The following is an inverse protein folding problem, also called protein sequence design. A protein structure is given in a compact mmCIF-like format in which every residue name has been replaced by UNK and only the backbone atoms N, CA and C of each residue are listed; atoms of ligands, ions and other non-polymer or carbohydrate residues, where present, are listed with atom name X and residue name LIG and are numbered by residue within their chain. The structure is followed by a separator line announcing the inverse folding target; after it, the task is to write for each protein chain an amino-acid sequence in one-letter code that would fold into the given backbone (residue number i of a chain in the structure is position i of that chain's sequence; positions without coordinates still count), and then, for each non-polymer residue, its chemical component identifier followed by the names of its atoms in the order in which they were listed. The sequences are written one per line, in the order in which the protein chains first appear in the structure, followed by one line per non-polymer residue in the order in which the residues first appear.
data_IF_748826680655
#
_entry.id   IF_748826680655
#
_cell.length_a   1.000
_cell.length_b   1.000
_cell.length_c   1.000
_cell.angle_alpha   90.00
_cell.angle_beta   90.00
_cell.angle_gamma   90.00
#
_symmetry.space_group_name_H-M   'P 1'
#
loop_
_entity.id
_entity.type
_entity.pdbx_description
1 polymer ?
#
# COMPACT_ATOMS: atom_id res chain seq x y z
N UNK A 1 -2.55 19.32 -1.78
CA UNK A 1 -1.48 18.46 -1.90
C UNK A 1 -2.22 17.10 -1.30
N UNK A 2 -2.34 17.13 -0.15
CA UNK A 2 -3.34 16.00 0.57
C UNK A 2 -4.22 15.39 0.01
N UNK A 3 -5.69 15.79 -1.17
CA UNK A 3 -5.94 15.31 -1.91
C UNK A 3 -5.68 14.35 -3.01
N UNK A 4 -4.71 15.34 -3.60
CA UNK A 4 -3.72 14.16 -4.63
C UNK A 4 -3.26 12.79 -4.40
N UNK A 5 -2.55 12.99 -3.04
CA UNK A 5 -2.20 11.95 -2.46
C UNK A 5 -3.24 10.79 -2.26
N UNK A 6 -4.56 11.24 -1.45
CA UNK A 6 -5.52 10.77 -1.20
C UNK A 6 -6.31 9.97 -2.72
N UNK A 7 -6.46 10.92 -3.34
CA UNK A 7 -6.78 10.27 -4.65
C UNK A 7 -6.27 9.38 -5.14
N UNK A 8 -5.00 9.25 -5.25
CA UNK A 8 -3.98 8.22 -6.04
C UNK A 8 -3.54 6.78 -5.31
N UNK A 9 -3.77 7.67 -3.88
CA UNK A 9 -4.25 6.50 -2.61
C UNK A 9 -5.59 5.47 -3.11
N UNK A 10 -6.18 6.18 -3.03
CA UNK A 10 -7.82 5.45 -3.39
C UNK A 10 -7.62 4.67 -4.55
N UNK A 11 -7.32 5.29 -5.61
CA UNK A 11 -6.94 4.85 -7.28
C UNK A 11 -6.25 3.69 -7.44
N UNK A 12 -5.23 3.53 -6.57
CA UNK A 12 -3.79 2.81 -6.62
C UNK A 12 -4.40 1.38 -6.13
N UNK A 13 -5.09 1.33 -4.60
CA UNK A 13 -6.12 0.72 -3.88
C UNK A 13 -6.48 -0.20 -4.51
N UNK A 14 -8.18 0.79 -5.24
CA UNK A 14 -8.89 0.21 -6.14
C UNK A 14 -8.37 -0.54 -7.11
N UNK A 15 -7.55 -0.83 -7.86
CA UNK A 15 -6.87 -1.16 -9.12
C UNK A 15 -6.42 -2.36 -8.47
N UNK A 16 -5.54 -2.07 -7.21
CA UNK A 16 -4.38 -2.91 -7.22
C UNK A 16 -5.62 -4.53 -6.22
N UNK A 17 -6.45 -3.77 -5.64
CA UNK A 17 -7.60 -4.80 -4.59
C UNK A 17 -8.32 -5.36 -5.75
N UNK A 18 -8.78 -4.78 -6.57
CA UNK A 18 -9.88 -5.35 -7.84
C UNK A 18 -9.02 -6.23 -8.47
N UNK A 19 -7.72 -6.68 -8.92
CA UNK A 19 -6.71 -7.26 -9.60
C UNK A 19 -6.91 -8.19 -8.84
N UNK A 20 -6.33 -8.63 -7.19
CA UNK A 20 -6.53 -9.53 -6.64
C UNK A 20 -7.36 -10.42 -6.31
N UNK A 21 -8.69 -9.50 -6.35
CA UNK A 21 -9.90 -9.90 -6.14
C UNK A 21 -10.23 -11.08 -7.48
N UNK A 22 -10.12 -10.68 -8.50
CA UNK A 22 -10.12 -11.21 -9.52
C UNK A 22 -9.53 -12.47 -9.82
N UNK A 23 -7.95 -12.52 -9.32
CA UNK A 23 -7.04 -13.57 -9.74
C UNK A 23 -7.85 -14.74 -8.31
N UNK A 24 -7.63 -14.06 -7.14
CA UNK A 24 -8.58 -14.98 -5.82
C UNK A 24 -10.37 -15.55 -6.63
N UNK A 25 -11.21 -15.07 -7.30
CA UNK A 25 -12.12 -15.69 -7.94
C UNK A 25 -11.98 -16.30 -8.97
N UNK A 26 -11.06 -16.39 -9.45
CA UNK A 26 -10.56 -17.38 -10.81
C UNK A 26 -9.91 -18.58 -9.67
N UNK A 27 -9.51 -18.23 -8.99
CA UNK A 27 -8.83 -19.85 -7.73
C UNK A 27 -10.18 -20.60 -7.17
N UNK A 28 -11.22 -19.42 -6.62
CA UNK A 28 -12.29 -19.54 -5.95
C UNK A 28 -13.07 -21.11 -6.61
N UNK A 29 -13.13 -21.08 -7.98
CA UNK A 29 -13.92 -22.62 -8.37
C UNK A 29 -15.53 -22.40 -8.70
N UNK A 30 -16.23 -23.36 -7.42
CA UNK A 30 -17.65 -23.11 -7.52
C UNK A 30 -17.67 -22.71 -5.37
N UNK A 31 -16.88 -22.06 -4.76
CA UNK A 31 -16.71 -21.80 -3.31
C UNK A 31 -17.85 -20.39 -3.60
N UNK A 32 -17.57 -19.40 -4.83
CA UNK A 32 -18.48 -18.10 -5.19
C UNK A 32 -19.42 -18.72 -5.79
N UNK A 33 -20.76 -18.43 -5.62
CA UNK A 33 -21.63 -18.74 -7.01
C UNK A 33 -21.83 -17.58 -7.79
N UNK A 34 -21.84 -17.90 -8.96
CA UNK A 34 -21.78 -16.86 -10.10
C UNK A 34 -22.65 -15.34 -10.21
N UNK A 35 -23.47 -15.77 -9.15
CA UNK A 35 -24.36 -14.49 -9.13
C UNK A 35 -23.50 -14.22 -7.87
N UNK A 36 -22.91 -14.46 -7.46
CA UNK A 36 -22.51 -13.26 -5.57
C UNK A 36 -20.96 -12.91 -6.40
N UNK A 37 -20.50 -13.12 -7.70
CA UNK A 37 -18.93 -12.71 -7.90
C UNK A 37 -18.62 -10.88 -7.81
N UNK A 38 -19.91 -10.44 -8.47
CA UNK A 38 -19.88 -8.89 -8.28
C UNK A 38 -19.81 -8.01 -6.91
N UNK A 39 -20.31 -9.61 -5.75
CA UNK A 39 -20.33 -8.73 -4.65
C UNK A 39 -19.30 -9.05 -3.47
N UNK A 40 -18.48 -10.26 -3.97
CA UNK A 40 -17.50 -10.88 -3.81
C UNK A 40 -16.43 -9.65 -3.79
N UNK A 41 -16.23 -9.30 -5.10
CA UNK A 41 -15.37 -8.77 -5.87
C UNK A 41 -15.45 -7.13 -5.04
N UNK A 42 -16.58 -6.48 -4.43
CA UNK A 42 -16.54 -4.84 -4.14
C UNK A 42 -16.30 -5.31 -2.79
N UNK A 43 -16.87 -6.23 -2.07
CA UNK A 43 -16.40 -6.50 -0.94
C UNK A 43 -14.68 -6.84 -0.90
N UNK A 44 -13.88 -7.36 -1.79
CA UNK A 44 -12.54 -7.14 -1.65
C UNK A 44 -11.85 -6.11 -1.80
N UNK A 45 -12.31 -4.97 -2.51
CA UNK A 45 -11.55 -3.76 -3.11
C UNK A 45 -12.03 -2.87 -1.74
N UNK A 46 -13.49 -3.02 -1.13
CA UNK A 46 -13.40 -2.01 0.30
C UNK A 46 -12.45 -2.72 1.55
N UNK A 47 -12.51 -3.97 1.40
CA UNK A 47 -11.42 -4.41 2.68
C UNK A 47 -10.21 -4.16 2.77
N UNK A 48 -9.45 -4.39 1.04
CA UNK A 48 -8.15 -3.87 0.32
C UNK A 48 -7.81 -2.05 0.73
N UNK A 49 -8.60 -1.77 0.60
CA UNK A 49 -8.71 -0.39 0.80
C UNK A 49 -8.58 0.14 2.55
N UNK A 50 -9.17 -0.49 3.39
CA UNK A 50 -9.03 -0.36 4.80
C UNK A 50 -8.15 -0.50 5.26
N UNK A 51 -7.53 -1.86 4.81
CA UNK A 51 -6.55 -2.63 5.26
C UNK A 51 -5.20 -1.92 4.42
N UNK A 52 -5.46 -0.90 3.16
CA UNK A 52 -4.39 0.02 2.68
C UNK A 52 -4.47 1.25 3.48
N UNK A 53 -5.78 1.56 4.06
CA UNK A 53 -5.37 2.63 5.03
C UNK A 53 -4.50 2.27 6.67
N UNK A 54 -4.88 1.26 6.97
CA UNK A 54 -4.46 1.15 8.30
C UNK A 54 -2.87 0.59 8.04
N UNK A 55 -2.25 0.10 6.77
CA UNK A 55 -1.30 -0.49 6.38
C UNK A 55 -0.38 1.06 6.29
N UNK A 56 -0.71 2.47 5.72
CA UNK A 56 -0.03 3.25 5.41
C UNK A 56 1.12 3.52 6.61
N UNK A 57 0.74 4.00 7.75
CA UNK A 57 1.55 4.21 8.59
C UNK A 57 2.94 3.24 8.84
N UNK A 58 2.87 2.82 8.96
CA UNK A 58 4.14 1.28 8.67
C UNK A 58 4.69 1.23 7.60
N UNK A 59 4.07 2.13 6.45
CA UNK A 59 5.07 1.55 5.07
C UNK A 59 4.97 2.89 5.05
N UNK A 60 4.93 4.30 5.45
CA UNK A 60 5.38 5.51 5.24
C UNK A 60 5.53 6.05 6.16
N UNK A 61 5.43 6.07 7.30
CA UNK A 61 5.53 7.15 8.52
C UNK A 61 6.34 6.78 9.50
N UNK A 62 6.49 5.36 9.52
CA UNK A 62 7.75 4.50 10.42
C UNK A 62 8.72 4.59 10.04
N UNK A 63 9.14 4.17 8.84
CA UNK A 63 10.54 4.28 8.53
C UNK A 63 10.94 5.16 7.22
N UNK A 64 9.97 6.47 7.45
CA UNK A 64 10.70 7.79 6.96
C UNK A 64 11.41 8.45 8.55
N UNK A 65 10.11 8.35 9.50
CA UNK A 65 10.66 8.96 10.74
C UNK A 65 11.91 8.02 11.38
N UNK A 66 11.81 6.54 11.04
CA UNK A 66 13.22 5.65 11.74
C UNK A 66 14.55 6.47 11.25
N UNK A 67 14.33 7.12 9.38
CA UNK A 67 15.09 7.18 8.57
C UNK A 67 15.62 8.70 9.14
N UNK A 68 15.01 9.59 9.15
CA UNK A 68 15.03 11.20 10.10
C UNK A 68 15.64 11.03 11.14
N UNK A 69 15.35 9.87 12.20
CA UNK A 69 16.28 9.77 13.30
C UNK A 69 17.56 9.39 12.94
N UNK A 70 17.64 8.22 12.46
CA UNK A 70 18.88 7.82 11.84
C UNK A 70 20.16 8.67 11.19
N UNK A 71 19.35 9.91 10.46
CA UNK A 71 20.30 10.87 9.56
C UNK A 71 20.49 12.09 11.27
N UNK A 72 19.82 12.16 11.64
CA UNK A 72 20.13 13.15 12.40
C UNK A 72 21.07 13.00 13.24
N UNK A 73 21.03 11.40 14.09
CA UNK A 73 22.24 11.03 14.92
C UNK A 73 24.03 11.36 14.00
N UNK A 74 23.42 10.56 12.54
CA UNK A 74 24.61 10.50 11.74
C UNK A 74 25.47 11.97 11.34
N UNK A 75 26.96 11.85 11.75
CA UNK A 75 27.91 12.98 11.42
C UNK A 75 27.90 13.21 10.16
N UNK A 76 28.27 14.45 9.92
CA UNK A 76 28.12 15.14 8.21
C UNK A 76 29.21 13.90 7.34
N UNK A 77 29.81 13.49 7.55
CA UNK A 77 31.06 12.41 7.36
C UNK A 77 30.38 10.81 6.55
N UNK A 78 29.51 10.09 7.78
CA UNK A 78 28.27 9.34 7.51
C UNK A 78 27.13 9.49 6.77
N UNK A 79 26.44 10.86 7.05
CA UNK A 79 25.76 11.40 6.20
C UNK A 79 26.13 11.52 4.44
N UNK A 80 27.06 11.79 4.19
CA UNK A 80 27.85 11.94 3.19
C UNK A 80 27.99 10.55 2.15
N UNK A 81 28.87 9.68 3.09
CA UNK A 81 28.77 8.58 2.80
C UNK A 81 27.90 7.57 2.46
N UNK A 82 26.57 7.79 3.36
CA UNK A 82 25.45 7.43 3.09
C UNK A 82 24.42 7.82 1.71
N UNK A 83 24.57 9.11 1.64
CA UNK A 83 24.39 9.40 -0.11
C UNK A 83 25.15 8.97 -1.04
N UNK A 84 26.31 8.88 -1.43
CA UNK A 84 26.84 8.20 -1.86
C UNK A 84 26.86 6.66 -2.50
N UNK A 85 26.22 6.46 -1.76
CA UNK A 85 26.12 4.52 -1.76
C UNK A 85 24.78 4.63 -2.01
N UNK A 86 24.14 5.62 -2.27
CA UNK A 86 22.24 5.35 -2.88
C UNK A 86 22.31 5.67 -4.57
N UNK A 87 23.24 6.35 -4.76
CA UNK A 87 23.52 7.23 -6.10
C UNK A 87 24.88 5.89 -6.95
#
# INVERSE_FOLDING_TARGET
MTRLIQFTGALLGTLIGFALGLTLLQRAGDLIEPANRPAFLTAFVVATLLFGYLAIPYITIYPVRRAVETLSEAGAGEFALGVSAIV
#
